data_IF_004242493006
#
_entry.id   IF_004242493006
#
_cell.length_a   1.000
_cell.length_b   1.000
_cell.length_c   1.000
_cell.angle_alpha   90.00
_cell.angle_beta   90.00
_cell.angle_gamma   90.00
#
_symmetry.space_group_name_H-M   'P 1'
#
loop_
_entity.id
_entity.type
_entity.pdbx_description
1 polymer ?
#
# COMPACT_ATOMS: atom_id res chain seq x y z
N UNK A 1 3.78 5.29 12.01
CA UNK A 1 2.81 4.35 11.46
C UNK A 1 1.50 4.37 11.75
N UNK A 2 1.36 4.01 13.09
CA UNK A 2 -0.17 3.71 13.28
C UNK A 2 -0.76 4.96 13.41
N UNK A 3 -0.25 5.97 13.95
CA UNK A 3 -1.12 7.35 13.33
C UNK A 3 -2.01 7.75 12.05
N UNK A 4 -0.99 7.39 11.24
CA UNK A 4 -0.85 7.79 10.03
C UNK A 4 -1.74 6.82 9.44
N UNK A 5 -2.08 5.35 9.77
CA UNK A 5 -2.92 4.75 9.14
C UNK A 5 -4.29 4.63 10.30
N UNK A 6 -4.53 5.23 10.97
CA UNK A 6 -5.42 5.13 12.32
C UNK A 6 -5.96 6.68 11.47
N UNK A 7 -5.35 7.99 11.10
CA UNK A 7 -5.92 8.98 10.36
C UNK A 7 -6.90 8.87 9.21
N UNK A 8 -5.79 7.68 7.90
CA UNK A 8 -5.86 6.81 6.99
C UNK A 8 -7.45 6.72 6.40
N UNK A 9 -7.65 5.65 7.89
CA UNK A 9 -9.03 4.83 7.83
C UNK A 9 -9.82 6.08 8.26
N UNK A 10 -10.07 6.68 9.17
CA UNK A 10 -10.97 7.52 10.26
C UNK A 10 -11.26 8.74 8.72
N UNK A 11 -10.20 9.09 8.21
CA UNK A 11 -10.93 10.04 7.15
C UNK A 11 -11.53 9.70 6.17
N UNK A 12 -11.02 8.41 5.49
CA UNK A 12 -11.65 7.69 4.40
C UNK A 12 -13.06 7.09 4.87
N UNK A 13 -13.37 6.88 6.37
CA UNK A 13 -14.76 6.67 6.43
C UNK A 13 -15.57 7.57 6.91
N UNK A 14 -15.08 8.96 7.33
CA UNK A 14 -15.42 10.08 6.77
C UNK A 14 -16.17 10.82 5.60
N UNK A 15 -14.64 10.53 4.42
CA UNK A 15 -15.53 10.58 3.37
C UNK A 15 -16.60 9.78 2.28
N UNK A 16 -17.09 8.30 2.94
CA UNK A 16 -18.21 8.17 2.88
C UNK A 16 -19.05 8.26 3.27
N UNK A 17 -19.23 8.65 4.72
CA UNK A 17 -19.84 9.35 5.45
C UNK A 17 -20.96 10.32 4.87
N UNK A 18 -19.84 11.31 4.29
CA UNK A 18 -19.92 13.11 4.30
C UNK A 18 -20.48 12.24 2.51
N UNK A 19 -19.64 11.93 2.12
CA UNK A 19 -20.42 11.09 0.22
C UNK A 19 -21.83 10.61 0.48
N UNK A 20 -22.07 10.29 1.32
CA UNK A 20 -23.26 9.47 1.77
C UNK A 20 -24.93 10.65 1.71
N UNK A 21 -23.99 12.16 2.27
CA UNK A 21 -25.26 12.98 2.41
C UNK A 21 -25.71 13.08 0.97
N UNK A 22 -26.49 14.03 1.34
CA UNK A 22 -27.58 15.07 0.34
C UNK A 22 -26.30 15.84 -1.18
N UNK A 23 -25.62 16.37 0.28
CA UNK A 23 -24.68 17.36 -0.26
C UNK A 23 -23.66 16.69 -0.63
N UNK A 24 -23.34 15.15 -0.67
CA UNK A 24 -22.56 14.52 -1.14
C UNK A 24 -22.64 14.36 -2.57
N UNK A 25 -23.98 14.44 -2.69
CA UNK A 25 -24.67 13.60 -4.00
C UNK A 25 -24.19 15.29 -5.23
N UNK A 26 -24.32 16.37 -4.69
CA UNK A 26 -23.99 17.38 -5.27
C UNK A 26 -22.31 17.43 -5.65
N UNK A 27 -21.29 16.50 -4.74
CA UNK A 27 -20.17 16.90 -4.98
C UNK A 27 -19.43 15.27 -5.08
N UNK A 28 -19.81 14.66 -5.99
CA UNK A 28 -19.78 13.29 -6.55
C UNK A 28 -18.14 12.73 -6.77
N UNK A 29 -17.35 12.43 -6.28
CA UNK A 29 -15.97 11.61 -6.05
C UNK A 29 -15.37 11.23 -7.49
N UNK A 30 -16.86 10.57 -7.93
CA UNK A 30 -16.97 9.76 -9.17
C UNK A 30 -16.33 10.12 -9.91
N UNK A 31 -16.76 11.48 -10.30
CA UNK A 31 -16.83 12.64 -11.55
C UNK A 31 -15.23 13.37 -11.11
N UNK A 32 -14.59 13.87 -10.06
CA UNK A 32 -13.77 14.57 -9.57
C UNK A 32 -12.43 13.36 -9.52
N UNK A 33 -12.58 13.42 -8.06
CA UNK A 33 -11.45 12.22 -7.61
C UNK A 33 -10.71 11.16 -8.22
N UNK A 34 -12.15 10.23 -8.45
CA UNK A 34 -11.73 9.43 -9.29
C UNK A 34 -11.31 9.23 -10.64
N UNK A 35 -11.16 10.71 -11.62
CA UNK A 35 -10.79 11.09 -12.61
C UNK A 35 -9.75 11.52 -12.52
N UNK A 36 -9.14 12.09 -11.67
CA UNK A 36 -8.03 12.76 -11.01
C UNK A 36 -7.06 11.52 -10.76
N UNK A 37 -7.57 10.85 -10.28
CA UNK A 37 -6.20 9.56 -10.01
C UNK A 37 -6.08 8.56 -11.26
N UNK A 38 -7.44 8.43 -11.69
CA UNK A 38 -6.58 7.76 -12.82
C UNK A 38 -5.69 8.40 -14.18
N UNK A 39 -6.09 9.64 -13.96
CA UNK A 39 -4.95 10.56 -15.20
C UNK A 39 -3.93 10.46 -14.97
N UNK A 40 -3.37 10.15 -13.56
CA UNK A 40 -1.81 9.95 -12.74
C UNK A 40 -1.22 8.90 -14.02
N UNK A 41 -2.13 7.62 -13.77
CA UNK A 41 -1.61 5.98 -14.61
C UNK A 41 -1.83 6.66 -16.28
N UNK A 42 -2.36 7.22 -16.69
CA UNK A 42 -2.84 7.97 -18.23
C UNK A 42 -1.75 8.70 -18.37
N UNK A 43 -0.97 9.19 -17.58
CA UNK A 43 0.31 10.19 -17.93
C UNK A 43 -0.50 11.41 -18.48
N UNK A 44 -1.49 11.70 -17.76
CA UNK A 44 -2.14 12.82 -18.22
C UNK A 44 -2.89 13.60 -16.77
N UNK A 45 -1.82 14.08 -16.05
CA UNK A 45 -2.29 14.39 -14.85
C UNK A 45 -3.29 15.67 -14.55
N UNK A 46 -4.28 15.65 -14.51
CA UNK A 46 -5.33 16.63 -14.36
C UNK A 46 -5.79 17.22 -12.79
N UNK A 47 -4.90 17.87 -12.15
CA UNK A 47 -5.08 19.20 -10.97
C UNK A 47 -5.89 19.90 -10.68
N UNK A 48 -6.75 19.85 -11.62
CA UNK A 48 -7.97 20.77 -11.81
C UNK A 48 -8.52 20.32 -10.88
N UNK A 49 -9.08 19.16 -11.55
CA UNK A 49 -10.47 17.97 -10.63
C UNK A 49 -9.92 17.82 -9.07
N UNK A 50 -8.61 17.67 -8.71
CA UNK A 50 -8.50 17.76 -7.33
C UNK A 50 -8.32 19.15 -6.79
N UNK A 51 -8.53 20.20 -6.93
CA UNK A 51 -8.48 22.04 -6.64
C UNK A 51 -9.92 21.46 -6.34
N UNK A 52 -10.49 21.31 -7.38
CA UNK A 52 -12.22 21.62 -7.41
C UNK A 52 -12.99 20.36 -6.45
N UNK A 53 -11.98 19.34 -5.93
CA UNK A 53 -12.46 18.40 -4.69
C UNK A 53 -13.28 19.12 -3.56
N UNK A 54 -13.71 18.89 -2.88
CA UNK A 54 -14.22 18.78 -1.45
C UNK A 54 -13.11 18.69 -0.24
N UNK A 55 -12.84 19.48 0.84
CA UNK A 55 -12.01 19.24 1.57
C UNK A 55 -11.72 18.49 1.88
N UNK A 56 -12.46 17.47 2.51
CA UNK A 56 -12.84 16.27 3.09
C UNK A 56 -11.77 15.25 2.23
N UNK A 57 -12.19 15.13 0.73
CA UNK A 57 -11.45 14.24 -0.25
C UNK A 57 -9.97 14.81 -0.06
N UNK A 58 -9.08 16.10 -0.22
CA UNK A 58 -8.80 16.67 -0.41
C UNK A 58 -7.83 16.16 0.76
N UNK A 59 -7.71 16.17 2.17
CA UNK A 59 -7.40 15.86 2.96
C UNK A 59 -7.15 14.41 3.30
N UNK A 60 -8.22 13.48 3.30
CA UNK A 60 -8.06 12.46 2.82
C UNK A 60 -7.01 11.87 2.31
N UNK A 61 -6.80 12.32 0.63
CA UNK A 61 -5.90 11.99 -0.30
C UNK A 61 -4.49 12.42 0.18
N UNK A 62 -4.02 13.60 0.74
CA UNK A 62 -2.68 14.09 1.35
C UNK A 62 -2.23 13.03 2.65
N UNK A 63 -2.96 12.69 2.98
CA UNK A 63 -2.92 11.96 4.44
C UNK A 63 -2.31 10.53 3.63
N UNK A 64 -3.27 9.77 2.74
CA UNK A 64 -3.06 8.05 1.58
C UNK A 64 -1.83 8.62 1.23
N UNK A 65 -1.16 10.06 0.58
CA UNK A 65 0.00 9.91 -0.09
C UNK A 65 0.73 10.13 0.25
N UNK A 66 0.88 10.97 1.86
CA UNK A 66 1.75 10.52 3.14
C UNK A 66 1.91 9.41 3.84
N UNK A 67 0.95 8.43 3.75
CA UNK A 67 1.01 7.12 3.88
C UNK A 67 1.96 6.29 3.10
N UNK A 68 1.88 6.36 1.48
CA UNK A 68 2.64 5.96 0.45
C UNK A 68 3.91 5.87 0.46
N UNK A 69 4.26 7.26 1.01
CA UNK A 69 5.41 7.84 0.98
C UNK A 69 6.21 7.14 2.10
N UNK A 70 5.54 7.04 3.45
CA UNK A 70 5.85 6.82 4.40
C UNK A 70 6.27 4.93 4.49
N UNK A 71 5.54 4.68 3.06
CA UNK A 71 5.65 2.76 2.91
C UNK A 71 6.84 1.79 3.17
N UNK A 72 7.94 2.35 2.60
CA UNK A 72 9.19 1.71 2.01
C UNK A 72 9.86 1.88 3.45
N UNK A 73 9.82 2.95 4.65
CA UNK A 73 10.00 3.03 5.79
C UNK A 73 9.67 2.55 6.90
N UNK A 74 8.27 1.71 6.94
CA UNK A 74 7.66 1.30 7.87
C UNK A 74 7.54 -0.13 7.49
N UNK A 75 7.03 -0.87 8.62
CA UNK A 75 6.69 -1.98 9.21
C UNK A 75 5.47 -2.13 8.10
N UNK A 76 4.75 -1.36 7.10
CA UNK A 76 3.91 -1.79 6.17
C UNK A 76 4.52 -2.31 5.10
N UNK A 77 5.76 -2.78 4.61
CA UNK A 77 6.59 -3.32 3.89
C UNK A 77 5.97 -4.97 3.99
N UNK A 78 5.51 -5.76 5.21
CA UNK A 78 4.99 -6.54 5.26
C UNK A 78 3.73 -7.12 4.16
N UNK A 79 3.24 -5.79 4.06
CA UNK A 79 1.97 -5.90 2.90
C UNK A 79 2.40 -6.41 1.60
N UNK A 80 4.14 -6.60 1.17
CA UNK A 80 4.15 -7.21 0.28
C UNK A 80 4.81 -8.42 -0.14
N UNK A 81 4.64 -9.09 1.69
CA UNK A 81 5.35 -10.51 2.29
C UNK A 81 4.35 -11.10 2.27
N UNK A 82 2.57 -10.89 1.34
CA UNK A 82 1.67 -11.82 1.92
C UNK A 82 1.81 -13.22 1.25
N UNK A 83 1.62 -14.15 2.40
CA UNK A 83 2.09 -15.58 2.25
C UNK A 83 0.83 -16.20 0.65
N UNK A 84 0.21 -15.63 0.15
CA UNK A 84 -0.89 -16.49 -0.66
C UNK A 84 -0.05 -17.87 -1.15
N UNK A 85 1.20 -18.01 -1.78
CA UNK A 85 1.74 -19.17 -2.34
C UNK A 85 1.55 -20.31 -1.05
N UNK A 86 1.19 -19.84 0.00
CA UNK A 86 1.35 -20.90 0.94
C UNK A 86 0.51 -21.93 1.05
N UNK A 87 -0.75 -21.73 0.49
CA UNK A 87 -2.27 -22.00 0.13
C UNK A 87 -1.73 -23.20 -0.77
N UNK A 88 -0.92 -23.40 -1.98
CA UNK A 88 -0.07 -24.35 -2.68
C UNK A 88 1.21 -24.80 -2.22
N UNK A 89 1.86 -24.24 -0.91
CA UNK A 89 3.02 -24.56 -0.79
C UNK A 89 3.50 -25.83 -0.22
N UNK A 90 4.61 -27.01 -0.86
CA UNK A 90 4.43 -28.72 -0.36
C UNK A 90 4.72 -28.37 1.17
N UNK A 91 3.77 -29.06 2.22
CA UNK A 91 3.78 -29.49 3.59
C UNK A 91 5.29 -29.81 4.06
N UNK A 92 6.23 -30.10 3.42
CA UNK A 92 7.64 -30.50 3.69
C UNK A 92 8.45 -29.77 2.47
N UNK A 93 9.22 -28.80 2.59
CA UNK A 93 10.09 -28.55 2.17
C UNK A 93 11.39 -28.55 2.50
N UNK A 94 12.24 -29.78 1.44
CA UNK A 94 13.52 -29.92 1.36
C UNK A 94 14.45 -29.02 0.52
N UNK A 95 15.56 -28.06 0.84
CA UNK A 95 16.22 -27.43 0.31
C UNK A 95 17.32 -28.14 -0.11
N UNK A 96 17.78 -28.38 -1.14
CA UNK A 96 18.83 -29.48 -2.13
C UNK A 96 20.44 -28.39 -1.54
N UNK A 97 21.37 -29.18 -1.22
CA UNK A 97 22.62 -27.93 -1.13
C UNK A 97 22.81 -27.63 -2.50
N UNK A 98 22.30 -26.76 -3.17
CA UNK A 98 22.74 -26.15 -4.18
C UNK A 98 24.31 -25.89 -4.14
N UNK A 99 25.57 -25.96 -4.34
CA UNK A 99 26.68 -25.64 -4.76
C UNK A 99 27.19 -24.45 -3.96
N UNK A 100 26.49 -24.51 -2.44
CA UNK A 100 26.60 -22.87 -2.10
C UNK A 100 28.40 -22.47 -1.70
N UNK A 101 28.77 -21.87 -2.77
CA UNK A 101 29.79 -20.89 -2.66
C UNK A 101 30.50 -21.48 -1.32
N UNK A 102 32.08 -21.47 -1.29
CA UNK A 102 33.03 -21.57 -0.12
C UNK A 102 32.34 -20.20 0.64
N UNK A 103 32.14 -19.13 0.63
CA UNK A 103 31.80 -18.11 1.04
C UNK A 103 29.74 -17.92 1.20
N UNK A 104 29.53 -18.22 0.56
CA UNK A 104 27.75 -17.97 0.61
C UNK A 104 27.30 -19.05 1.98
N UNK A 105 26.21 -17.90 2.45
CA UNK A 105 25.48 -18.57 3.77
C UNK A 105 24.20 -19.49 3.21
N UNK A 106 24.47 -20.13 4.04
CA UNK A 106 23.66 -21.56 4.08
C UNK A 106 22.65 -21.03 5.11
N UNK A 107 21.25 -19.86 4.54
CA UNK A 107 20.58 -19.66 5.37
C UNK A 107 21.39 -19.06 6.64
N UNK A 108 20.71 -18.64 7.66
CA UNK A 108 21.46 -18.08 8.67
C UNK A 108 22.74 -17.90 9.56
N UNK A 109 23.53 -19.50 9.11
CA UNK A 109 24.87 -19.66 9.41
C UNK A 109 25.22 -19.97 8.61
N UNK A 110 26.72 -19.79 8.81
CA UNK A 110 27.99 -20.12 7.71
C UNK A 110 27.94 -21.26 7.73
N UNK A 111 28.73 -22.15 6.71
CA UNK A 111 29.09 -23.18 6.52
C UNK A 111 29.89 -23.88 7.61
N UNK A 112 29.72 -24.51 8.70
CA UNK A 112 31.19 -24.73 9.74
C UNK A 112 31.05 -25.91 9.05
N UNK A 113 32.71 -26.91 8.58
CA UNK A 113 33.00 -27.89 8.17
C UNK A 113 33.06 -28.41 9.27
N UNK A 114 32.26 -29.51 9.76
CA UNK A 114 32.51 -30.74 10.96
C UNK A 114 33.60 -31.54 10.59
N UNK A 115 34.34 -31.87 11.52
CA UNK A 115 35.39 -32.78 11.80
C UNK A 115 34.90 -34.09 10.56
#
# INVERSE_FOLDING_TARGET
>A
MYLVLVCAIVAGLACTLMGATHEGDMHDYRRSVSVWFRSIWMLAPRGDLMAQATLYYQVHVLIALALFALWPFTRLVHAFSAPIAYLFRPYIVYRSREVAAKHELIGSAPRRRGW
#
